data_IF_131480557982
#
_entry.id   IF_131480557982
#
_cell.length_a   1.000
_cell.length_b   1.000
_cell.length_c   1.000
_cell.angle_alpha   90.00
_cell.angle_beta   90.00
_cell.angle_gamma   90.00
#
_symmetry.space_group_name_H-M   'P 1'
#
loop_
_entity.id
_entity.type
_entity.pdbx_description
1 polymer ?
#
# COMPACT_ATOMS: atom_id res chain seq x y z
N UNK A 1 -15.04 28.42 -5.96
CA UNK A 1 -13.74 26.61 -5.98
C UNK A 1 -12.84 27.71 -6.13
N UNK A 2 -11.06 27.57 -5.71
CA UNK A 2 -10.28 28.17 -5.94
C UNK A 2 -9.90 27.85 -7.65
N UNK A 3 -9.82 28.63 -7.71
CA UNK A 3 -8.88 28.54 -9.94
C UNK A 3 -7.37 27.22 -9.58
N UNK A 4 -7.07 27.05 -10.64
CA UNK A 4 -5.80 26.23 -10.85
C UNK A 4 -4.50 27.15 -10.66
N UNK A 5 -5.12 28.51 -11.11
CA UNK A 5 -3.34 29.57 -10.63
C UNK A 5 -3.57 29.57 -9.09
N UNK A 6 -4.82 29.61 -8.69
CA UNK A 6 -4.61 29.83 -7.06
C UNK A 6 -3.88 29.04 -6.61
N UNK A 7 -4.50 27.17 -6.76
CA UNK A 7 -3.88 26.10 -6.35
C UNK A 7 -2.83 26.38 -6.40
N UNK A 8 -1.93 26.31 -7.75
CA UNK A 8 -0.92 26.36 -7.79
C UNK A 8 0.42 26.91 -7.22
N UNK A 9 -0.47 28.16 -7.04
CA UNK A 9 0.18 29.49 -6.14
C UNK A 9 0.69 29.09 -4.43
N UNK A 10 -0.63 28.54 -3.97
CA UNK A 10 -0.25 27.76 -2.73
C UNK A 10 0.53 26.62 -2.29
N UNK A 11 1.05 25.73 -3.67
CA UNK A 11 1.23 24.39 -3.62
C UNK A 11 2.84 25.33 -4.03
N UNK A 12 3.32 25.99 -4.28
CA UNK A 12 4.38 26.85 -5.07
C UNK A 12 5.16 27.28 -3.52
N UNK A 13 4.16 27.89 -2.81
CA UNK A 13 4.24 28.51 -1.46
C UNK A 13 4.70 27.68 -0.32
N UNK A 14 4.00 26.61 -0.29
CA UNK A 14 4.28 25.25 0.35
C UNK A 14 5.71 24.74 -0.09
N UNK A 15 5.67 24.46 -1.04
CA UNK A 15 7.32 23.64 -1.77
C UNK A 15 8.38 25.00 -1.05
N UNK A 16 8.34 26.51 -0.88
CA UNK A 16 9.09 27.52 -0.67
C UNK A 16 9.63 26.95 0.42
N UNK A 17 8.32 26.42 1.63
CA UNK A 17 9.27 26.25 3.25
C UNK A 17 10.07 25.24 2.95
N UNK A 18 10.28 23.89 2.26
CA UNK A 18 10.90 23.36 2.02
C UNK A 18 10.86 21.62 2.51
N UNK A 19 10.05 21.36 3.98
CA UNK A 19 9.64 20.55 4.52
C UNK A 19 8.89 19.65 3.38
N UNK A 20 8.04 19.39 3.05
CA UNK A 20 6.97 18.96 2.12
C UNK A 20 8.12 18.33 1.06
N UNK A 21 9.55 18.74 0.60
CA UNK A 21 10.43 18.10 -0.37
C UNK A 21 11.11 17.28 0.72
N UNK A 22 11.08 17.20 1.89
CA UNK A 22 12.10 16.51 2.65
C UNK A 22 11.45 15.56 3.61
N UNK A 23 9.96 15.56 4.02
CA UNK A 23 8.83 14.58 4.11
C UNK A 23 9.21 13.67 3.40
N UNK A 24 8.46 13.86 1.62
CA UNK A 24 8.55 13.02 0.68
C UNK A 24 9.43 12.31 0.08
N UNK A 25 10.92 13.06 0.28
CA UNK A 25 11.76 12.01 -0.25
C UNK A 25 12.21 11.36 0.66
N UNK A 26 12.23 11.53 2.48
CA UNK A 26 12.05 10.49 3.45
C UNK A 26 11.24 9.51 2.92
N UNK A 27 9.92 9.62 3.18
CA UNK A 27 9.05 8.21 2.71
C UNK A 27 9.43 7.67 1.58
N UNK A 28 9.91 8.10 0.08
CA UNK A 28 10.34 7.60 -0.81
C UNK A 28 11.48 6.78 -0.50
N UNK A 29 12.35 7.27 0.39
CA UNK A 29 13.58 6.45 0.81
C UNK A 29 13.29 5.19 1.59
N UNK A 30 12.51 5.56 2.60
CA UNK A 30 11.69 4.58 3.05
C UNK A 30 11.33 3.74 2.91
N UNK A 31 9.93 3.79 1.70
CA UNK A 31 9.47 2.93 0.76
C UNK A 31 10.99 2.02 -0.36
N UNK A 32 11.45 2.70 -0.47
CA UNK A 32 12.73 2.02 -1.30
C UNK A 32 13.68 1.10 -0.04
N UNK A 33 13.65 1.01 1.18
CA UNK A 33 14.30 0.39 1.86
C UNK A 33 13.05 -1.08 2.15
N UNK A 34 12.13 -0.41 2.44
CA UNK A 34 10.84 -1.69 2.61
C UNK A 34 10.83 -2.76 1.94
N UNK A 35 11.18 -2.43 0.05
CA UNK A 35 10.66 -2.81 -0.92
C UNK A 35 11.92 -3.66 -0.97
N UNK A 36 13.54 -2.98 -0.47
CA UNK A 36 14.27 -4.24 -0.71
C UNK A 36 14.64 -5.25 0.25
N UNK A 37 13.72 -5.12 1.56
CA UNK A 37 13.86 -5.85 2.87
C UNK A 37 12.96 -7.04 2.40
N UNK A 38 11.73 -6.71 1.49
CA UNK A 38 10.83 -7.81 1.23
C UNK A 38 11.72 -8.61 -0.43
N UNK A 39 12.86 -7.96 -1.28
CA UNK A 39 13.53 -8.71 -2.00
C UNK A 39 14.27 -9.39 -1.82
N UNK A 40 14.92 -9.21 -0.40
CA UNK A 40 15.59 -9.74 0.11
C UNK A 40 15.20 -11.44 0.83
N UNK A 41 13.96 -10.88 1.67
CA UNK A 41 13.27 -11.98 2.34
C UNK A 41 12.33 -12.63 1.45
N UNK A 42 11.79 -12.63 0.83
CA UNK A 42 11.09 -13.24 -0.28
C UNK A 42 10.99 -13.28 -1.72
N UNK A 43 12.57 -13.89 -2.12
CA UNK A 43 13.55 -14.14 -2.97
C UNK A 43 11.86 -14.46 -4.67
N UNK A 44 10.98 -15.58 -3.96
CA UNK A 44 10.26 -15.98 -5.06
C UNK A 44 8.93 -15.31 -5.61
N UNK A 45 8.78 -14.29 -4.99
CA UNK A 45 7.99 -12.90 -5.03
C UNK A 45 8.49 -12.30 -5.78
N UNK A 46 7.01 -11.93 -7.06
CA UNK A 46 7.29 -10.76 -7.77
C UNK A 46 7.11 -9.25 -7.15
N UNK A 47 8.15 -8.77 -7.50
CA UNK A 47 8.35 -7.32 -6.59
C UNK A 47 8.37 -6.39 -7.65
N UNK A 48 6.74 -5.51 -7.35
CA UNK A 48 6.92 -4.36 -8.78
C UNK A 48 7.57 -3.18 -8.18
N UNK A 49 7.96 -2.49 -10.00
CA UNK A 49 8.75 -0.78 -9.05
C UNK A 49 7.82 -0.60 -8.18
N UNK A 50 8.45 0.56 -7.62
CA UNK A 50 7.70 1.95 -6.86
C UNK A 50 6.86 2.77 -7.28
N UNK A 51 5.21 2.74 -7.47
CA UNK A 51 4.92 3.59 -7.62
C UNK A 51 4.74 4.64 -6.63
N UNK A 52 5.15 6.15 -7.39
CA UNK A 52 5.58 7.35 -6.46
C UNK A 52 4.21 7.63 -6.21
N UNK A 53 3.45 8.12 -6.95
CA UNK A 53 2.17 8.56 -6.69
C UNK A 53 2.25 10.33 -6.95
N UNK A 54 0.72 10.72 -6.57
CA UNK A 54 0.73 12.35 -6.89
C UNK A 54 0.43 12.86 -5.58
N UNK A 55 1.08 12.57 -4.59
CA UNK A 55 1.01 13.50 -2.73
C UNK A 55 -0.42 12.39 -2.19
N UNK A 56 -0.93 11.54 -2.77
CA UNK A 56 -2.26 10.25 -2.64
C UNK A 56 -1.77 9.40 -1.71
N UNK A 57 -1.24 8.86 -2.92
CA UNK A 57 -0.36 7.12 -2.18
C UNK A 57 0.89 6.92 -2.92
N UNK A 58 1.57 6.38 -2.05
CA UNK A 58 2.87 5.53 -2.72
C UNK A 58 3.22 4.12 -2.34
N UNK A 59 3.12 3.31 -3.20
CA UNK A 59 3.29 1.54 -3.05
C UNK A 59 4.05 1.07 -4.34
N UNK A 60 4.65 -0.42 -3.30
CA UNK A 60 4.87 -1.48 -4.65
C UNK A 60 4.40 -2.67 -4.10
N UNK A 61 4.02 -3.58 -5.31
CA UNK A 61 3.21 -4.77 -4.91
C UNK A 61 4.07 -6.11 -5.07
N UNK A 62 3.56 -6.88 -4.30
CA UNK A 62 4.03 -8.72 -4.42
C UNK A 62 3.26 -9.39 -5.31
N UNK A 63 3.82 -10.23 -6.07
CA UNK A 63 2.70 -11.21 -6.67
C UNK A 63 3.31 -12.66 -6.54
N UNK A 64 2.72 -13.61 -6.00
CA UNK A 64 2.83 -15.18 -6.59
C UNK A 64 2.56 -15.39 -7.73
N UNK A 65 2.54 -16.53 -8.26
CA UNK A 65 2.21 -17.32 -9.21
C UNK A 65 0.78 -17.19 -9.49
N UNK A 66 0.05 -18.05 -8.14
CA UNK A 66 -1.33 -18.49 -8.01
C UNK A 66 -2.04 -16.79 -8.46
N UNK A 67 -1.44 -15.52 -7.32
CA UNK A 67 -1.83 -13.80 -7.40
C UNK A 67 -1.85 -14.09 -8.86
N UNK A 68 -1.25 -14.05 -9.57
CA UNK A 68 -0.88 -13.67 -11.34
C UNK A 68 -2.19 -14.14 -11.97
N UNK A 69 -2.09 -15.71 -11.59
CA UNK A 69 -3.03 -16.38 -12.93
C UNK A 69 -4.27 -15.97 -12.45
N UNK A 70 -4.47 -15.34 -11.23
CA UNK A 70 -6.18 -14.84 -11.18
C UNK A 70 -5.91 -13.28 -11.07
N UNK A 71 -5.09 -12.64 -11.88
CA UNK A 71 -4.95 -11.19 -11.77
C UNK A 71 -5.33 -10.05 -10.52
N UNK A 72 -4.30 -11.05 -9.53
CA UNK A 72 -4.58 -10.64 -7.97
C UNK A 72 -2.68 -10.04 -7.92
N UNK A 73 -2.66 -9.03 -6.76
CA UNK A 73 -1.29 -8.59 -6.21
C UNK A 73 -1.79 -8.11 -4.76
N UNK A 74 -0.83 -8.29 -4.33
CA UNK A 74 -0.98 -7.62 -2.70
C UNK A 74 0.21 -5.97 -2.69
N UNK A 75 -0.62 -5.31 -2.68
CA UNK A 75 0.05 -3.99 -2.33
C UNK A 75 0.54 -3.60 -1.45
N UNK A 76 1.32 -3.01 -0.84
CA UNK A 76 2.24 -2.40 0.27
C UNK A 76 1.88 -0.91 0.37
N UNK A 77 0.98 -0.15 1.01
CA UNK A 77 0.76 1.33 0.20
C UNK A 77 0.30 2.58 1.50
N UNK A 78 1.42 3.23 1.22
CA UNK A 78 1.53 4.43 2.13
C UNK A 78 0.39 5.57 1.76
N UNK A 79 -0.57 5.48 2.57
CA UNK A 79 -1.62 7.00 2.31
C UNK A 79 -0.92 8.15 2.98
N UNK A 80 -0.56 9.48 2.05
CA UNK A 80 0.09 10.14 2.19
C UNK A 80 -0.87 11.11 3.22
N UNK A 81 -2.00 11.25 3.04
CA UNK A 81 -3.21 11.84 3.63
C UNK A 81 -3.58 11.59 5.33
N UNK A 82 -3.58 10.06 5.32
CA UNK A 82 -3.41 9.67 6.39
C UNK A 82 -2.47 9.63 7.23
N UNK A 83 -1.32 9.45 6.84
CA UNK A 83 -0.17 9.22 7.63
C UNK A 83 0.20 7.56 7.37
N UNK A 84 -0.53 6.91 7.36
CA UNK A 84 -0.24 5.26 7.23
C UNK A 84 0.00 4.21 6.63
N UNK A 85 0.09 3.26 6.68
CA UNK A 85 0.03 1.83 5.81
C UNK A 85 -0.76 1.45 6.05
N UNK A 86 -0.88 0.31 4.78
CA UNK A 86 -1.79 -0.81 4.47
C UNK A 86 -1.70 -1.49 3.76
N UNK A 87 -1.84 -2.74 4.06
CA UNK A 87 -1.84 -3.43 2.93
C UNK A 87 -3.02 -4.21 1.80
N UNK A 88 -3.05 -3.87 0.75
CA UNK A 88 -4.31 -4.36 -0.16
C UNK A 88 -4.44 -5.47 -0.60
N UNK A 89 -5.49 -6.23 -1.12
CA UNK A 89 -5.67 -7.46 -2.38
C UNK A 89 -6.15 -6.56 -3.46
N UNK A 90 -5.10 -6.20 -4.05
CA UNK A 90 -5.53 -5.20 -5.36
C UNK A 90 -6.26 -6.64 -6.60
N UNK A 91 -6.79 -5.78 -7.54
CA UNK A 91 -6.62 -6.52 -9.04
C UNK A 91 -6.32 -5.32 -9.97
N UNK A 92 -6.41 -6.71 -11.40
CA UNK A 92 -5.74 -5.75 -12.51
C UNK A 92 -6.42 -4.84 -12.96
N UNK A 93 -7.67 -4.95 -12.47
CA UNK A 93 -9.10 -4.61 -12.87
C UNK A 93 -10.15 -4.43 -12.66
N UNK A 94 -10.93 -3.49 -12.69
CA UNK A 94 -12.29 -3.59 -11.57
C UNK A 94 -13.46 -4.63 -12.03
N UNK A 95 -13.11 -5.24 -13.40
CA UNK A 95 -13.49 -6.55 -13.87
C UNK A 95 -13.35 -7.61 -12.61
N UNK A 96 -12.31 -8.24 -12.67
CA UNK A 96 -11.52 -9.04 -11.34
C UNK A 96 -11.88 -8.31 -10.53
N UNK A 97 -11.78 -7.42 -9.51
CA UNK A 97 -11.86 -7.28 -8.22
C UNK A 97 -13.41 -7.35 -7.88
N UNK A 98 -14.42 -6.89 -8.45
CA UNK A 98 -15.43 -7.33 -8.88
C UNK A 98 -15.82 -9.21 -8.06
N UNK A 99 -14.86 -9.67 -9.29
CA UNK A 99 -15.22 -11.44 -9.27
C UNK A 99 -14.84 -11.57 -7.62
N UNK A 100 -14.03 -10.80 -6.86
CA UNK A 100 -13.39 -11.51 -5.69
C UNK A 100 -13.89 -10.78 -4.19
N UNK A 101 -14.50 -9.66 -4.39
CA UNK A 101 -15.31 -9.16 -3.60
C UNK A 101 -16.02 -9.71 -2.37
N UNK A 102 -16.35 -11.43 -2.39
CA UNK A 102 -16.88 -12.31 -1.53
C UNK A 102 -15.74 -12.64 -0.85
N UNK A 103 -14.39 -12.26 -1.26
CA UNK A 103 -12.99 -12.94 -0.26
C UNK A 103 -13.19 -12.44 1.09
N UNK A 104 -13.53 -10.93 1.40
CA UNK A 104 -14.05 -9.83 2.79
C UNK A 104 -14.84 -11.34 3.26
N UNK A 105 -16.20 -11.68 3.09
CA UNK A 105 -17.07 -12.67 4.16
C UNK A 105 -16.23 -13.50 4.88
N UNK A 106 -15.43 -14.00 4.17
CA UNK A 106 -14.61 -15.76 5.04
C UNK A 106 -13.10 -14.87 5.44
N UNK A 107 -12.91 -13.25 5.24
CA UNK A 107 -11.89 -13.03 6.09
C UNK A 107 -11.80 -12.02 7.53
N UNK A 108 -12.67 -12.00 7.34
CA UNK A 108 -13.61 -10.99 8.73
C UNK A 108 -12.93 -11.51 10.20
N UNK A 109 -12.82 -12.55 10.45
CA UNK A 109 -12.26 -13.41 11.63
C UNK A 109 -11.12 -13.42 12.28
N UNK A 110 -10.38 -13.66 11.52
CA UNK A 110 -8.99 -13.33 11.22
C UNK A 110 -8.00 -12.52 11.49
N UNK A 111 -8.59 -11.50 10.57
CA UNK A 111 -7.93 -9.74 10.42
C UNK A 111 -8.54 -8.99 10.19
N UNK A 112 -8.83 -7.77 10.88
CA UNK A 112 -9.59 -6.83 10.79
C UNK A 112 -9.26 -6.10 8.79
N UNK A 113 -9.95 -7.29 8.36
CA UNK A 113 -9.95 -6.43 7.11
C UNK A 113 -11.12 -5.76 6.23
N UNK A 114 -11.03 -4.70 5.57
CA UNK A 114 -12.35 -3.87 5.37
C UNK A 114 -12.09 -3.85 3.60
N UNK A 115 -12.91 -2.73 3.25
CA UNK A 115 -13.13 -2.71 1.88
C UNK A 115 -13.52 -0.94 1.89
N UNK A 116 -12.68 -0.16 1.72
CA UNK A 116 -13.71 1.87 1.49
C UNK A 116 -14.04 1.31 0.00
N UNK A 117 -15.74 1.99 0.06
CA UNK A 117 -16.27 2.01 -1.27
C UNK A 117 -15.67 3.19 -2.30
N UNK A 118 -14.78 3.92 -1.59
CA UNK A 118 -13.75 4.88 -2.40
C UNK A 118 -12.55 4.49 -2.99
N UNK A 119 -11.96 3.49 -2.62
CA UNK A 119 -10.79 2.61 -3.37
C UNK A 119 -11.27 1.43 -4.35
N UNK A 120 -10.93 2.34 -5.51
CA UNK A 120 -11.26 1.33 -6.69
C UNK A 120 -10.26 0.31 -6.78
N UNK A 121 -8.94 0.62 -6.42
CA UNK A 121 -7.98 -0.34 -6.46
C UNK A 121 -7.56 -1.22 -5.80
N UNK A 122 -8.38 -1.35 -4.72
CA UNK A 122 -8.78 -2.82 -3.80
C UNK A 122 -10.00 -3.35 -3.77
N UNK A 123 -9.60 -4.84 -3.47
CA UNK A 123 -10.40 -5.89 -3.18
C UNK A 123 -10.89 -5.99 -1.52
N UNK A 124 -9.69 -5.98 -0.83
CA UNK A 124 -9.86 -5.72 0.26
C UNK A 124 -8.58 -5.10 1.06
N UNK A 125 -8.71 -4.41 2.11
CA UNK A 125 -7.75 -3.63 2.91
C UNK A 125 -7.37 -4.10 3.99
N UNK A 126 -6.38 -4.11 4.62
CA UNK A 126 -6.33 -3.88 6.18
C UNK A 126 -4.69 -3.21 6.37
N UNK A 127 -4.96 -2.26 7.53
CA UNK A 127 -4.25 -1.16 8.61
C UNK A 127 -3.27 -2.23 9.18
N UNK A 128 -1.57 -1.89 8.17
CA UNK A 128 -0.41 -2.55 9.07
C UNK A 128 -0.14 -1.62 10.28
N UNK A 129 -0.08 -0.20 10.13
CA UNK A 129 0.10 0.83 11.15
C UNK A 129 -0.67 2.08 10.84
N UNK A 130 -1.36 2.87 11.73
CA UNK A 130 -2.03 3.78 11.60
C UNK A 130 -0.82 4.99 12.24
N UNK A 131 0.03 4.71 12.60
CA UNK A 131 1.38 6.06 12.94
C UNK A 131 2.96 5.34 12.47
N UNK A 132 2.90 5.36 11.74
CA UNK A 132 5.29 4.83 11.83
C UNK A 132 5.80 5.99 12.02
N UNK A 133 6.60 5.09 12.94
CA UNK A 133 7.53 5.75 13.16
C UNK A 133 8.76 5.70 12.16
N UNK A 134 9.15 6.91 11.69
CA UNK A 134 10.76 6.56 10.44
C UNK A 134 11.87 7.18 11.08
N UNK A 135 11.98 7.00 12.74
CA UNK A 135 13.13 7.40 12.79
C UNK A 135 13.58 5.67 13.29
N UNK A 136 12.73 4.89 13.93
CA UNK A 136 12.95 3.41 14.38
C UNK A 136 12.54 2.59 13.06
N UNK A 137 13.39 2.44 11.67
CA UNK A 137 13.15 2.21 10.73
C UNK A 137 13.10 0.55 10.17
N UNK A 138 14.26 0.14 11.37
CA UNK A 138 14.39 -1.73 11.41
C UNK A 138 12.63 -1.91 12.29
N UNK A 139 11.95 -1.55 13.09
CA UNK A 139 10.96 -1.80 13.90
C UNK A 139 9.65 -1.80 12.94
N UNK A 140 9.96 -0.22 11.87
CA UNK A 140 8.70 -0.29 10.98
C UNK A 140 8.68 -1.02 10.25
N UNK A 141 9.91 -1.60 9.34
CA UNK A 141 10.06 -2.59 8.74
C UNK A 141 9.33 -4.02 9.29
N UNK A 142 9.93 -4.44 10.05
CA UNK A 142 9.37 -5.71 10.87
C UNK A 142 7.80 -6.11 11.30
N UNK A 143 7.37 -4.53 11.89
CA UNK A 143 5.68 -4.45 12.30
C UNK A 143 5.08 -4.39 10.32
N UNK A 144 5.35 -4.00 9.61
CA UNK A 144 4.69 -4.06 8.42
C UNK A 144 5.00 -5.12 7.34
N UNK A 145 5.91 -6.09 7.36
CA UNK A 145 6.14 -7.31 7.05
C UNK A 145 5.55 -8.33 8.00
N UNK A 146 5.88 -8.26 9.12
CA UNK A 146 4.67 -9.25 10.26
C UNK A 146 3.07 -9.07 9.55
N UNK A 147 2.74 -7.67 9.31
CA UNK A 147 1.04 -7.72 9.24
C UNK A 147 1.18 -8.03 7.77
N UNK A 148 1.86 -7.66 6.56
CA UNK A 148 2.03 -8.60 5.19
C UNK A 148 2.14 -10.31 5.54
N UNK A 149 2.65 -10.82 5.96
CA UNK A 149 2.61 -12.06 6.24
C UNK A 149 0.85 -12.35 6.79
N UNK A 150 0.80 -12.02 7.53
CA UNK A 150 -0.72 -12.36 8.07
C UNK A 150 -1.75 -12.19 7.22
N UNK A 151 -1.86 -11.07 6.34
CA UNK A 151 -2.82 -11.18 5.23
C UNK A 151 -2.49 -11.82 4.29
N UNK A 152 -1.53 -12.30 3.83
CA UNK A 152 -1.14 -13.11 2.78
C UNK A 152 -1.16 -14.33 3.17
N UNK A 153 -0.99 -14.52 4.62
CA UNK A 153 -1.42 -16.24 5.05
C UNK A 153 -3.41 -16.00 5.08
N UNK A 154 -3.98 -15.53 5.48
CA UNK A 154 -5.36 -15.09 5.44
C UNK A 154 -6.19 -15.33 4.00
N UNK A 155 -5.54 -14.60 3.12
CA UNK A 155 -5.65 -14.65 1.84
C UNK A 155 -5.42 -16.28 1.22
N UNK A 156 -4.33 -16.75 0.90
CA UNK A 156 -3.72 -17.67 0.01
C UNK A 156 -4.66 -18.45 0.50
N UNK A 157 -5.38 -19.19 1.65
CA UNK A 157 -5.67 -19.73 2.05
C UNK A 157 -7.27 -19.75 1.39
N UNK A 158 -7.82 -18.64 1.25
CA UNK A 158 -9.26 -18.79 0.23
C UNK A 158 -9.36 -18.80 -1.12
N UNK A 159 -8.03 -18.04 -1.59
CA UNK A 159 -7.88 -18.07 -2.67
C UNK A 159 -7.74 -19.64 -3.37
N UNK A 160 -8.46 -20.35 -4.06
CA UNK A 160 -8.37 -21.55 -4.64
C UNK A 160 -8.81 -21.36 -6.10
#
# INVERSE_FOLDING_TARGET
MKTINEQIAAYTQQLQQGEIQIAYKGILAFIGKLRAAFIKKYPHYDVSNIYQGYLDMSYFSLSTKPLKEKGLKIAIVYLHEKGSFEVWLSARNRNIARTHQSILDSLSDEISVFHDENNQDAVAECILTGTPDFEDQALLIDTIDYGVEKFVAAIVNRIK
#
